data_IF_323242485237
#
_entry.id   IF_323242485237
#
_cell.length_a   1.000
_cell.length_b   1.000
_cell.length_c   1.000
_cell.angle_alpha   90.00
_cell.angle_beta   90.00
_cell.angle_gamma   90.00
#
_symmetry.space_group_name_H-M   'P 1'
#
loop_
_entity.id
_entity.type
_entity.pdbx_description
1 polymer ?
#
# COMPACT_ATOMS: atom_id res chain seq x y z
N UNK A 1 -43.54 -6.89 47.26
CA UNK A 1 -42.62 -7.00 48.08
C UNK A 1 -41.48 -6.44 47.59
N UNK A 2 -41.14 -5.40 47.49
CA UNK A 2 -39.92 -5.09 47.00
C UNK A 2 -38.33 -4.66 48.02
N UNK A 3 -37.87 -5.31 48.50
CA UNK A 3 -36.62 -5.38 49.24
C UNK A 3 -35.69 -4.45 48.70
N UNK A 4 -35.08 -3.39 49.56
CA UNK A 4 -34.22 -2.54 48.70
C UNK A 4 -32.78 -3.53 49.32
N UNK A 5 -31.80 -3.30 47.85
CA UNK A 5 -30.82 -3.80 47.99
C UNK A 5 -29.71 -3.31 48.91
N UNK A 6 -28.64 -4.88 48.98
CA UNK A 6 -27.65 -3.95 50.30
C UNK A 6 -26.45 -2.91 50.20
N UNK A 7 -25.76 -2.82 50.38
CA UNK A 7 -24.55 -1.82 50.08
C UNK A 7 -23.78 -2.61 49.38
N UNK A 8 -23.22 -4.19 49.82
CA UNK A 8 -22.70 -5.07 49.00
C UNK A 8 -23.04 -6.12 47.81
N UNK A 9 -24.65 -5.53 47.77
CA UNK A 9 -24.90 -6.54 46.88
C UNK A 9 -24.94 -5.52 44.98
N UNK A 10 -25.26 -4.30 45.42
CA UNK A 10 -24.15 -3.09 44.65
C UNK A 10 -22.90 -2.88 43.82
N UNK A 11 -21.98 -3.82 44.47
CA UNK A 11 -20.73 -4.05 43.90
C UNK A 11 -20.47 -4.97 42.57
N UNK A 12 -21.75 -6.20 42.47
CA UNK A 12 -21.70 -6.99 42.20
C UNK A 12 -21.85 -6.53 40.80
N UNK A 13 -22.58 -5.04 40.19
CA UNK A 13 -23.24 -4.92 38.92
C UNK A 13 -22.26 -3.82 38.54
N UNK A 14 -21.13 -3.11 39.61
CA UNK A 14 -20.37 -2.31 38.86
C UNK A 14 -18.61 -2.67 37.78
N UNK A 15 -18.77 -3.57 37.41
CA UNK A 15 -17.89 -4.84 36.42
C UNK A 15 -18.00 -5.00 35.38
N UNK A 16 -18.11 -3.91 34.54
CA UNK A 16 -17.65 -4.32 33.23
C UNK A 16 -16.68 -3.40 32.46
N UNK A 17 -16.61 -2.50 33.60
CA UNK A 17 -15.46 -1.02 33.08
C UNK A 17 -14.24 -1.24 32.89
N UNK A 18 -13.90 -2.18 33.99
CA UNK A 18 -12.11 -1.94 34.47
C UNK A 18 -11.45 -2.46 33.20
N UNK A 19 -11.89 -4.11 32.25
CA UNK A 19 -11.06 -4.52 31.83
C UNK A 19 -10.82 -4.11 30.61
N UNK A 20 -11.55 -3.24 30.09
CA UNK A 20 -11.33 -2.61 28.95
C UNK A 20 -10.45 -1.46 28.77
N UNK A 21 -10.02 -1.40 30.11
CA UNK A 21 -8.63 -0.32 30.31
C UNK A 21 -7.32 -0.63 30.12
N UNK A 22 -7.63 -1.69 30.99
CA UNK A 22 -6.13 -2.65 31.37
C UNK A 22 -5.77 -3.36 29.85
N UNK A 23 -6.82 -3.80 28.91
CA UNK A 23 -6.46 -4.20 27.57
C UNK A 23 -5.83 -2.89 26.64
N UNK A 24 -6.12 -2.03 27.06
CA UNK A 24 -5.97 -0.55 25.76
C UNK A 24 -4.33 -0.07 26.62
N UNK A 25 -3.98 -0.86 27.75
CA UNK A 25 -3.08 0.24 28.40
C UNK A 25 -1.83 -0.85 27.96
N UNK A 26 -1.87 -2.31 27.84
CA UNK A 26 -0.69 -3.07 27.80
C UNK A 26 -0.21 -3.17 26.34
N UNK A 27 -1.74 -2.74 25.01
CA UNK A 27 -1.28 -2.60 23.78
C UNK A 27 -0.55 -1.68 23.10
N UNK A 28 -0.66 -0.46 24.38
CA UNK A 28 0.16 0.88 23.83
C UNK A 28 1.31 0.94 24.68
N UNK A 29 1.84 0.09 25.72
CA UNK A 29 3.24 0.52 26.35
C UNK A 29 4.06 0.13 25.67
N UNK A 30 4.00 -0.73 24.71
CA UNK A 30 5.56 -1.00 24.09
C UNK A 30 6.07 -0.13 22.90
N UNK A 31 5.15 0.44 22.47
CA UNK A 31 5.32 1.89 21.56
C UNK A 31 5.62 2.77 22.26
N UNK A 32 4.98 3.20 23.97
CA UNK A 32 5.23 3.92 24.10
C UNK A 32 6.58 4.73 24.74
N UNK A 33 6.82 3.30 25.42
CA UNK A 33 8.71 2.80 25.70
C UNK A 33 9.54 2.77 24.62
N UNK A 34 8.92 2.44 23.64
CA UNK A 34 9.66 2.73 22.24
C UNK A 34 10.22 4.47 21.52
N UNK A 35 9.26 4.88 22.12
CA UNK A 35 9.56 6.48 21.28
C UNK A 35 9.99 7.61 22.39
N UNK A 36 9.96 6.66 24.21
CA UNK A 36 10.77 7.80 25.10
C UNK A 36 11.79 7.39 24.65
N UNK A 37 12.57 5.98 24.76
CA UNK A 37 13.70 5.57 23.75
C UNK A 37 14.26 6.32 22.72
N UNK A 38 13.39 7.07 22.29
CA UNK A 38 13.97 7.62 20.68
C UNK A 38 14.08 6.44 19.66
N UNK A 39 13.55 5.21 19.60
CA UNK A 39 13.43 4.72 18.36
C UNK A 39 12.67 4.92 17.55
N UNK A 40 12.88 4.06 16.24
CA UNK A 40 12.25 4.82 15.08
C UNK A 40 10.59 4.24 15.39
N UNK A 41 9.38 5.20 15.17
CA UNK A 41 7.87 4.64 14.90
C UNK A 41 7.93 3.19 13.67
N UNK A 42 7.71 2.15 14.13
CA UNK A 42 7.74 1.39 12.94
C UNK A 42 6.09 1.01 12.74
N UNK A 43 5.44 0.65 11.32
CA UNK A 43 4.38 0.57 10.83
C UNK A 43 4.50 -1.01 10.55
N UNK A 44 3.34 -1.90 10.91
CA UNK A 44 2.99 -2.96 11.00
C UNK A 44 2.47 -3.05 9.49
N UNK A 45 3.61 -3.39 8.47
CA UNK A 45 3.24 -4.01 7.40
C UNK A 45 2.62 -5.70 8.06
N UNK A 46 1.83 -6.34 7.08
CA UNK A 46 1.91 -7.80 7.22
C UNK A 46 3.27 -9.13 7.63
N UNK A 47 3.17 -9.69 8.35
CA UNK A 47 4.41 -9.65 9.12
C UNK A 47 4.91 -11.25 8.17
N UNK A 48 4.27 -11.58 7.25
CA UNK A 48 4.45 -12.28 6.08
C UNK A 48 5.02 -12.03 4.44
N UNK A 49 4.60 -10.60 5.13
CA UNK A 49 4.92 -9.70 3.63
C UNK A 49 6.64 -9.27 3.72
N UNK A 50 7.22 -8.92 3.02
CA UNK A 50 8.22 -8.18 2.31
C UNK A 50 8.00 -6.61 1.56
N UNK A 51 8.46 -5.93 2.17
CA UNK A 51 8.52 -4.59 1.55
C UNK A 51 9.46 -4.04 0.66
N UNK A 52 9.23 -3.65 -0.55
CA UNK A 52 9.89 -4.00 -1.85
C UNK A 52 10.01 -2.80 -2.51
N UNK A 53 8.88 -1.64 -2.46
CA UNK A 53 9.15 -0.02 -2.93
C UNK A 53 7.96 0.59 -1.90
N UNK A 54 8.88 1.95 -1.52
CA UNK A 54 8.54 2.85 -0.79
C UNK A 54 8.24 4.17 -1.50
N UNK A 55 7.38 4.96 -1.69
CA UNK A 55 7.35 6.29 -2.15
C UNK A 55 6.54 7.04 -1.34
N UNK A 56 6.77 8.39 -0.85
CA UNK A 56 6.36 9.34 -0.49
C UNK A 56 5.49 10.56 -1.45
N UNK A 57 4.71 11.06 -0.82
CA UNK A 57 4.13 12.26 -1.63
C UNK A 57 4.74 13.64 -1.80
N UNK A 58 5.00 14.14 -2.66
CA UNK A 58 5.49 15.60 -2.81
C UNK A 58 5.12 15.98 -1.61
N UNK A 59 3.81 16.06 -1.16
CA UNK A 59 3.29 17.18 -0.37
C UNK A 59 3.80 16.44 0.89
N UNK A 60 4.13 15.09 1.34
CA UNK A 60 4.51 14.91 2.65
C UNK A 60 3.44 14.12 3.27
N UNK A 61 2.01 14.30 2.68
CA UNK A 61 0.80 13.59 3.23
C UNK A 61 0.40 12.09 3.16
N UNK A 62 1.11 11.58 1.75
CA UNK A 62 0.90 9.78 1.82
C UNK A 62 1.96 9.66 1.71
N UNK A 63 1.69 7.91 2.05
CA UNK A 63 2.94 7.03 2.15
C UNK A 63 2.27 6.05 0.97
N UNK A 64 3.05 5.55 0.12
CA UNK A 64 2.49 4.32 -0.49
C UNK A 64 3.54 3.02 -0.64
N UNK A 65 3.58 1.70 -0.20
CA UNK A 65 4.08 0.98 0.44
C UNK A 65 3.96 -0.69 -0.82
N UNK A 66 4.58 -0.99 -1.25
CA UNK A 66 4.52 -2.25 -2.42
C UNK A 66 4.97 -3.47 -1.10
N UNK A 67 4.35 -3.97 -0.97
CA UNK A 67 4.64 -5.51 -0.27
C UNK A 67 4.48 -6.75 -1.01
N UNK A 68 5.53 -7.76 -1.09
CA UNK A 68 5.23 -9.07 -1.61
C UNK A 68 4.59 -10.13 -0.40
N UNK A 69 3.45 -10.54 -0.19
CA UNK A 69 3.33 -11.19 0.49
C UNK A 69 3.60 -12.74 0.08
N UNK A 70 4.68 -13.24 1.10
CA UNK A 70 4.80 -14.88 0.39
C UNK A 70 3.83 -15.86 1.26
N UNK A 71 3.05 -16.47 0.19
CA UNK A 71 2.54 -17.71 0.85
C UNK A 71 3.25 -18.55 1.14
N UNK A 72 2.48 -19.11 2.29
CA UNK A 72 3.01 -20.44 2.80
C UNK A 72 3.37 -21.70 1.70
N UNK A 73 2.67 -21.67 1.25
CA UNK A 73 2.43 -22.77 0.51
C UNK A 73 1.63 -22.35 -1.01
N UNK A 74 1.74 -21.10 -1.50
CA UNK A 74 0.96 -20.35 -2.49
C UNK A 74 1.87 -19.10 -3.28
N UNK A 75 1.27 -18.98 -4.36
CA UNK A 75 1.73 -18.06 -5.31
C UNK A 75 2.11 -16.53 -4.73
N UNK A 76 3.24 -16.04 -5.07
CA UNK A 76 3.36 -14.96 -4.12
C UNK A 76 1.99 -13.87 -4.59
N UNK A 77 1.56 -12.56 -3.28
CA UNK A 77 0.63 -11.91 -3.74
C UNK A 77 1.63 -10.77 -3.49
N UNK A 78 1.25 -9.49 -4.61
CA UNK A 78 1.55 -8.29 -4.15
C UNK A 78 0.38 -7.38 -3.98
N UNK A 79 0.74 -6.25 -3.02
CA UNK A 79 -0.16 -5.23 -3.05
C UNK A 79 0.48 -4.01 -2.83
N UNK A 80 -0.39 -3.29 -2.43
CA UNK A 80 -0.28 -1.64 -2.38
C UNK A 80 -0.82 -1.16 -1.68
N UNK A 81 -0.19 -0.49 -0.25
CA UNK A 81 -1.16 -0.20 0.93
C UNK A 81 -0.41 1.79 0.50
N UNK A 82 -1.59 2.44 1.01
CA UNK A 82 -1.80 3.69 0.88
C UNK A 82 -2.03 3.95 2.54
N UNK A 83 -0.91 5.03 2.66
CA UNK A 83 -1.16 5.13 4.13
C UNK A 83 -0.72 6.72 4.51
N UNK A 84 -2.08 7.21 5.32
CA UNK A 84 -1.61 9.05 6.06
C UNK A 84 -0.40 9.09 6.60
N UNK A 85 0.46 9.78 6.09
CA UNK A 85 1.86 10.20 6.72
C UNK A 85 1.72 10.39 7.73
N UNK A 86 1.19 11.58 8.36
CA UNK A 86 0.81 12.16 9.18
C UNK A 86 0.37 11.43 10.78
N UNK A 87 -0.91 10.71 10.42
CA UNK A 87 -1.73 9.58 11.44
C UNK A 87 -0.73 8.14 11.02
N UNK A 88 -0.39 8.41 10.37
CA UNK A 88 0.57 6.50 9.77
C UNK A 88 -0.80 5.50 10.20
N UNK A 89 -2.20 6.23 9.38
CA UNK A 89 -3.29 5.02 9.28
C UNK A 89 -3.36 4.39 7.71
N UNK A 90 -3.64 3.45 7.59
CA UNK A 90 -3.96 2.52 6.05
C UNK A 90 -5.28 3.04 5.48
N UNK A 91 -5.04 3.98 4.18
CA UNK A 91 -6.18 4.53 3.46
C UNK A 91 -6.86 3.00 2.88
N UNK A 92 -7.54 3.63 2.31
CA UNK A 92 -8.44 2.27 1.08
C UNK A 92 -7.50 2.12 0.54
N UNK A 93 -7.39 0.85 -0.26
CA UNK A 93 -6.26 0.57 -0.96
C UNK A 93 -6.44 1.00 -2.62
N UNK A 94 -5.71 1.28 -3.34
CA UNK A 94 -6.05 2.13 -4.64
C UNK A 94 -6.21 0.94 -5.45
N UNK A 95 -5.80 -0.34 -4.96
CA UNK A 95 -5.48 -1.49 -6.51
C UNK A 95 -5.41 -2.48 -5.35
N UNK A 96 -6.49 -3.78 -5.95
CA UNK A 96 -6.59 -4.90 -5.85
C UNK A 96 -5.37 -5.84 -5.68
N UNK A 97 -4.93 -6.88 -4.87
CA UNK A 97 -3.85 -7.60 -5.13
C UNK A 97 -3.83 -8.76 -6.25
N UNK A 98 -2.97 -8.18 -7.19
CA UNK A 98 -2.49 -9.23 -8.00
C UNK A 98 -1.62 -10.46 -7.76
N UNK A 99 -2.31 -11.61 -8.17
CA UNK A 99 -1.86 -13.06 -8.08
C UNK A 99 -1.26 -13.04 -9.42
N UNK A 100 -1.32 -13.18 -10.53
CA UNK A 100 -1.23 -13.79 -11.51
C UNK A 100 -2.38 -13.28 -12.57
N UNK A 101 -1.41 -12.99 -13.67
CA UNK A 101 -1.73 -12.62 -15.20
C UNK A 101 -2.20 -13.48 -16.10
N UNK A 102 -3.06 -13.94 -16.93
CA UNK A 102 -3.06 -14.79 -18.27
C UNK A 102 -2.40 -13.83 -19.17
N UNK A 103 -1.06 -14.14 -19.72
CA UNK A 103 -0.42 -13.39 -20.80
C UNK A 103 -0.88 -14.27 -22.15
N UNK A 104 -1.72 -13.48 -23.02
CA UNK A 104 -2.85 -13.92 -24.42
C UNK A 104 -1.46 -14.67 -25.46
N UNK A 105 -0.41 -13.16 -25.14
CA UNK A 105 1.04 -13.51 -26.28
C UNK A 105 1.78 -15.13 -25.90
N UNK A 106 1.69 -15.52 -24.82
CA UNK A 106 2.61 -17.05 -24.38
C UNK A 106 1.46 -17.84 -23.87
N UNK A 107 0.10 -17.72 -24.18
CA UNK A 107 -0.73 -18.44 -23.53
C UNK A 107 -0.94 -19.13 -22.27
N UNK A 108 0.08 -18.70 -21.24
CA UNK A 108 0.76 -18.48 -20.00
C UNK A 108 0.03 -17.69 -18.85
N UNK A 109 -0.96 -18.60 -17.90
CA UNK A 109 -0.80 -17.74 -16.46
C UNK A 109 0.64 -17.29 -16.01
N UNK A 110 1.13 -16.27 -15.76
CA UNK A 110 2.43 -15.53 -15.31
C UNK A 110 2.11 -15.32 -13.90
N UNK A 111 2.66 -15.87 -13.11
CA UNK A 111 2.61 -15.92 -11.62
C UNK A 111 3.30 -14.75 -10.99
N UNK A 112 2.96 -13.68 -10.25
CA UNK A 112 3.34 -12.69 -10.19
C UNK A 112 4.85 -12.77 -10.13
N UNK A 113 6.24 -12.73 -10.50
CA UNK A 113 7.34 -12.65 -10.39
C UNK A 113 8.04 -11.50 -9.93
N UNK A 114 7.57 -11.09 -9.27
CA UNK A 114 8.54 -9.77 -8.07
C UNK A 114 9.21 -8.50 -8.91
N UNK A 115 8.19 -8.25 -9.37
CA UNK A 115 9.26 -6.34 -9.61
C UNK A 115 7.96 -5.40 -9.07
N UNK A 116 7.92 -4.18 -8.14
CA UNK A 116 6.99 -3.64 -7.69
C UNK A 116 6.92 -2.34 -7.28
N UNK A 117 8.09 -1.46 -8.15
CA UNK A 117 8.32 -0.13 -7.94
C UNK A 117 6.91 1.10 -7.88
N UNK A 118 6.90 1.53 -6.42
CA UNK A 118 5.92 2.41 -6.56
C UNK A 118 6.41 4.07 -6.61
N UNK A 119 5.63 5.01 -7.48
CA UNK A 119 5.82 6.17 -8.00
C UNK A 119 4.71 7.49 -7.75
N UNK A 120 4.73 8.12 -6.64
CA UNK A 120 4.02 9.56 -6.96
C UNK A 120 3.99 10.38 -7.99
N UNK A 121 3.08 10.66 -8.80
CA UNK A 121 3.24 11.94 -10.51
C UNK A 121 3.93 13.07 -9.21
N UNK A 122 4.83 14.28 -9.37
CA UNK A 122 5.29 15.54 -8.90
C UNK A 122 3.97 16.28 -8.16
N UNK A 123 2.70 16.32 -8.77
CA UNK A 123 1.68 16.74 -8.60
C UNK A 123 0.34 15.75 -7.40
N UNK A 124 0.98 14.89 -6.85
CA UNK A 124 0.37 13.85 -5.91
C UNK A 124 -0.70 13.12 -6.43
N UNK A 125 -1.19 13.39 -7.56
CA UNK A 125 -2.61 13.03 -8.36
C UNK A 125 -2.60 12.01 -8.81
N UNK A 126 -1.55 11.20 -9.44
CA UNK A 126 -1.44 9.69 -9.86
C UNK A 126 -0.32 8.70 -9.33
N UNK A 127 -0.81 7.95 -8.75
CA UNK A 127 0.02 6.54 -8.26
C UNK A 127 0.31 5.55 -9.82
N UNK A 128 1.43 5.60 -9.87
CA UNK A 128 2.07 4.45 -10.70
C UNK A 128 3.15 3.27 -10.35
N UNK A 129 2.61 2.18 -10.49
CA UNK A 129 2.99 1.09 -10.11
C UNK A 129 3.65 0.26 -11.04
N UNK A 130 4.59 -1.32 -10.96
CA UNK A 130 4.45 -1.98 -11.41
C UNK A 130 4.31 -3.52 -11.00
N UNK A 131 4.61 -4.39 -11.87
CA UNK A 131 4.24 -6.25 -11.44
C UNK A 131 4.54 -6.67 -12.58
N UNK A 132 5.27 -7.80 -12.52
CA UNK A 132 6.08 -8.65 -13.67
C UNK A 132 4.58 -9.19 -14.44
N UNK A 133 3.33 -9.40 -13.38
CA UNK A 133 2.40 -10.17 -13.80
C UNK A 133 1.43 -8.85 -15.06
N UNK A 134 1.40 -7.68 -14.60
CA UNK A 134 0.68 -6.50 -14.92
C UNK A 134 1.10 -5.43 -16.10
N UNK A 135 3.16 -5.26 -15.85
CA UNK A 135 3.37 -4.40 -16.45
C UNK A 135 3.74 -3.10 -15.92
N UNK A 136 3.49 -1.79 -16.59
CA UNK A 136 2.93 -0.52 -15.64
C UNK A 136 1.41 -0.44 -15.31
N UNK A 137 0.87 0.58 -14.27
CA UNK A 137 0.07 0.30 -14.15
C UNK A 137 -0.60 1.68 -13.13
N UNK A 138 -1.26 2.60 -13.92
CA UNK A 138 -1.34 4.12 -13.58
C UNK A 138 -2.82 4.65 -12.81
N UNK A 139 -3.05 4.76 -11.78
CA UNK A 139 -3.81 5.30 -11.07
C UNK A 139 -4.37 6.78 -10.68
N UNK A 140 -5.06 7.25 -11.11
CA UNK A 140 -5.75 8.69 -10.36
C UNK A 140 -6.13 8.50 -8.92
N UNK A 141 -5.83 8.81 -7.73
CA UNK A 141 -5.47 9.29 -6.72
C UNK A 141 -7.19 9.85 -6.27
N UNK A 142 -7.71 10.24 -6.39
CA UNK A 142 -8.60 10.92 -6.19
C UNK A 142 -10.33 10.43 -6.82
N UNK A 143 -10.04 9.80 -7.79
CA UNK A 143 -11.15 9.00 -8.15
C UNK A 143 -10.99 7.07 -8.01
N UNK A 144 -9.47 6.91 -7.65
CA UNK A 144 -9.12 5.67 -7.32
C UNK A 144 -9.59 4.75 -8.31
N UNK A 145 -9.09 5.30 -9.79
CA UNK A 145 -9.68 4.60 -10.83
C UNK A 145 -8.18 4.28 -11.62
N UNK A 146 -8.03 2.86 -12.14
CA UNK A 146 -7.11 2.98 -12.98
C UNK A 146 -7.29 4.10 -14.59
N UNK A 147 -6.26 4.82 -14.56
CA UNK A 147 -6.19 5.79 -16.01
C UNK A 147 -5.40 5.00 -17.11
N UNK A 148 -4.81 3.69 -17.25
CA UNK A 148 -4.25 3.04 -17.88
C UNK A 148 -3.18 2.65 -17.59
N UNK A 149 -3.00 1.00 -18.11
CA UNK A 149 -2.18 0.03 -18.08
C UNK A 149 -1.13 -0.19 -18.99
N UNK A 150 -0.10 -1.13 -19.17
CA UNK A 150 0.75 -0.98 -20.35
C UNK A 150 1.53 -2.44 -19.93
N UNK A 151 1.13 -3.84 -20.53
CA UNK A 151 2.12 -4.87 -20.56
C UNK A 151 3.31 -4.15 -20.48
N UNK A 152 4.33 -5.06 -19.96
CA UNK A 152 6.01 -5.34 -20.17
C UNK A 152 6.53 -6.89 -19.83
N UNK A 153 6.74 -7.16 -21.16
CA UNK A 153 8.23 -8.73 -20.68
C UNK A 153 9.24 -8.30 -20.10
N UNK A 154 9.66 -7.19 -19.70
CA UNK A 154 10.37 -6.99 -18.58
C UNK A 154 10.75 -5.58 -18.37
N UNK A 155 10.59 -5.32 -16.28
CA UNK A 155 10.33 -4.25 -16.00
C UNK A 155 11.69 -3.48 -15.14
N UNK A 156 12.14 -2.34 -15.67
CA UNK A 156 13.32 -1.86 -14.83
C UNK A 156 13.24 -0.62 -14.38
N UNK A 157 12.46 0.13 -14.11
CA UNK A 157 11.76 1.42 -13.83
C UNK A 157 11.06 2.19 -14.51
N UNK A 158 9.85 2.84 -14.02
CA UNK A 158 9.55 3.88 -14.24
C UNK A 158 10.07 5.65 -13.91
N UNK A 159 10.08 6.66 -14.41
CA UNK A 159 10.59 7.87 -14.04
C UNK A 159 9.24 9.31 -14.53
N UNK A 160 8.72 9.73 -13.32
CA UNK A 160 7.65 10.91 -14.05
C UNK A 160 8.96 12.46 -14.36
N UNK A 161 8.87 13.10 -15.30
CA UNK A 161 9.04 14.55 -15.75
C UNK A 161 8.61 15.29 -14.22
N UNK A 162 9.76 15.90 -14.06
CA UNK A 162 9.03 17.34 -12.83
C UNK A 162 8.23 18.05 -12.68
N UNK A 163 7.70 17.90 -13.97
CA UNK A 163 5.82 18.54 -14.18
C UNK A 163 5.18 17.67 -14.06
N UNK A 164 5.58 16.67 -14.45
CA UNK A 164 4.48 15.93 -13.83
C UNK A 164 3.19 14.92 -14.99
N UNK A 165 3.79 15.67 -16.53
CA UNK A 165 3.00 15.20 -17.71
C UNK A 165 3.60 14.44 -18.56
N UNK A 166 4.71 13.96 -18.00
CA UNK A 166 5.56 12.80 -18.99
C UNK A 166 5.73 12.03 -18.19
N UNK A 167 5.87 10.63 -18.56
CA UNK A 167 6.68 9.57 -17.44
C UNK A 167 7.64 8.89 -18.61
N UNK A 168 8.65 8.39 -18.47
CA UNK A 168 9.50 7.73 -18.85
C UNK A 168 9.43 6.36 -18.32
N UNK A 169 9.43 5.08 -19.22
CA UNK A 169 9.29 3.69 -18.92
C UNK A 169 9.96 2.88 -19.69
N UNK A 170 10.95 1.81 -19.09
CA UNK A 170 11.65 1.19 -19.85
C UNK A 170 11.19 -0.35 -19.79
N UNK A 171 10.99 -0.59 -21.09
CA UNK A 171 10.53 -2.35 -21.41
C UNK A 171 11.05 -2.68 -22.40
N UNK A 172 11.58 -3.79 -22.19
CA UNK A 172 12.43 -4.93 -23.63
C UNK A 172 13.53 -4.22 -24.59
N UNK A 173 14.28 -3.04 -23.75
CA UNK A 173 15.67 -2.60 -24.08
C UNK A 173 15.04 -1.35 -24.93
N UNK A 174 14.29 -0.84 -24.87
CA UNK A 174 13.43 0.42 -25.50
C UNK A 174 13.12 1.03 -24.28
N UNK A 175 13.36 2.44 -24.67
CA UNK A 175 12.81 3.68 -23.56
C UNK A 175 11.78 4.22 -24.46
N UNK A 176 10.27 4.58 -23.67
CA UNK A 176 9.13 4.88 -23.97
C UNK A 176 9.19 6.47 -23.33
N UNK A 177 8.70 7.24 -24.02
CA UNK A 177 7.99 8.83 -22.96
C UNK A 177 6.56 8.60 -23.52
N UNK A 178 5.53 8.63 -22.51
CA UNK A 178 4.80 8.76 -22.53
C UNK A 178 3.66 9.93 -21.88
N UNK A 179 2.69 10.04 -22.45
CA UNK A 179 1.93 11.10 -21.63
C UNK A 179 1.32 10.22 -20.26
N UNK A 180 1.87 11.09 -19.18
CA UNK A 180 1.39 10.10 -17.43
C UNK A 180 0.03 10.15 -17.72
N UNK A 181 -1.13 10.56 -18.22
CA UNK A 181 -2.03 10.30 -17.61
C UNK A 181 -2.74 9.42 -18.80
N UNK A 182 -2.43 9.89 -19.89
CA UNK A 182 -3.24 8.64 -21.27
C UNK A 182 -2.41 7.43 -21.87
N UNK A 183 -1.33 7.41 -21.34
CA UNK A 183 -0.28 6.48 -21.43
C UNK A 183 -0.04 6.40 -22.98
N UNK A 184 -0.28 7.41 -23.75
CA UNK A 184 -0.14 7.55 -25.21
C UNK A 184 1.86 7.83 -25.59
N UNK A 185 2.29 7.56 -26.63
CA UNK A 185 3.63 7.87 -26.69
C UNK A 185 3.25 9.82 -27.34
N UNK A 186 4.47 10.48 -26.46
CA UNK A 186 4.83 11.51 -26.67
C UNK A 186 5.33 11.58 -28.61
N UNK A 187 4.53 12.03 -29.16
CA UNK A 187 5.31 12.49 -30.63
C UNK A 187 6.42 13.37 -30.18
N UNK A 188 7.78 13.26 -31.19
CA UNK A 188 8.12 14.32 -31.43
C UNK A 188 7.42 15.66 -32.15
#
# INVERSE_FOLDING_TARGET
MNRPWSRSEKWLFATPLLVTFAGLALAAAPEAGRRARGYPKVLPVDPHSSVTSIAVSRDGRLLAVGTQVRGRFGPKTNTIELWDAKTFQRLPAPARPVKSVYNSRTKKTIPDRSTFGVAFSPQDNVLAWNSYATGYTFNDLKTKRRLWSRPASTIVNAAFSRQGHRVAVGDDGALHILDARTGKRVKS
#
